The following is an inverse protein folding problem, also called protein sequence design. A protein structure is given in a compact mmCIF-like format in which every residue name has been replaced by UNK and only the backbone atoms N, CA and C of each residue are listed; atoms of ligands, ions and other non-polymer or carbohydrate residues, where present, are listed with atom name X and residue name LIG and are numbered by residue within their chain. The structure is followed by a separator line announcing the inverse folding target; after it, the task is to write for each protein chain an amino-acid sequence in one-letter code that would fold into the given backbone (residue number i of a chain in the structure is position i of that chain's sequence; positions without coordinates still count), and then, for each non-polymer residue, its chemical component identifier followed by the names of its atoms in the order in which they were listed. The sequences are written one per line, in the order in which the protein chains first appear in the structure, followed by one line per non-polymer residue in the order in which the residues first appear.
data_IF_834230445278
#
_entry.id   IF_834230445278
#
_cell.length_a   1.000
_cell.length_b   1.000
_cell.length_c   1.000
_cell.angle_alpha   90.00
_cell.angle_beta   90.00
_cell.angle_gamma   90.00
#
_symmetry.space_group_name_H-M   'P 1'
#
loop_
_entity.id
_entity.type
_entity.pdbx_description
1 polymer ?
#
# COMPACT_ATOMS: atom_id res chain seq x y z
N UNK A 1 -34.10 -11.22 -6.27
CA UNK A 1 -32.91 -11.24 -5.86
C UNK A 1 -32.03 -9.99 -5.74
N UNK A 2 -31.84 -8.95 -4.47
CA UNK A 2 -31.45 -7.73 -4.66
C UNK A 2 -29.63 -7.50 -5.29
N UNK A 3 -29.55 -6.41 -6.10
CA UNK A 3 -27.72 -6.48 -6.40
C UNK A 3 -27.99 -4.99 -5.48
N UNK A 4 -26.58 -4.82 -4.72
CA UNK A 4 -26.47 -4.05 -3.87
C UNK A 4 -25.33 -3.00 -4.95
N UNK A 5 -25.54 -1.82 -4.69
CA UNK A 5 -24.29 -0.63 -4.96
C UNK A 5 -23.07 -0.67 -4.29
N UNK A 6 -22.14 -0.59 -4.50
CA UNK A 6 -21.11 -0.61 -3.79
C UNK A 6 -21.06 0.84 -3.14
N UNK A 7 -21.30 0.72 -1.95
CA UNK A 7 -21.27 2.06 -1.17
C UNK A 7 -19.72 2.64 -0.19
N UNK A 8 -19.18 3.06 -0.59
CA UNK A 8 -17.80 3.93 -0.12
C UNK A 8 -18.03 3.44 1.76
N UNK A 9 -17.08 2.98 2.30
CA UNK A 9 -16.72 2.49 3.57
C UNK A 9 -18.29 1.60 4.24
N UNK A 10 -18.61 0.82 3.74
CA UNK A 10 -19.62 0.19 4.44
C UNK A 10 -18.66 -1.29 4.35
N UNK A 11 -18.98 -2.16 5.50
CA UNK A 11 -18.34 -3.37 5.75
C UNK A 11 -19.41 -4.54 5.42
N UNK A 12 -19.45 -5.10 4.42
CA UNK A 12 -20.08 -6.71 4.15
C UNK A 12 -19.48 -7.62 4.36
N UNK A 13 -20.30 -8.90 5.21
CA UNK A 13 -19.80 -9.64 4.95
C UNK A 13 -19.67 -10.88 3.83
N UNK A 14 -19.43 -10.18 2.22
CA UNK A 14 -19.34 -10.96 1.05
C UNK A 14 -20.37 -11.72 0.72
N UNK A 15 -21.06 -11.95 1.44
CA UNK A 15 -22.24 -12.88 0.84
C UNK A 15 -23.30 -12.30 -0.02
N UNK A 16 -23.64 -10.97 0.05
CA UNK A 16 -24.58 -10.63 -0.86
C UNK A 16 -23.49 -10.12 -2.16
N UNK A 17 -24.42 -10.49 -3.46
CA UNK A 17 -23.97 -9.45 -4.75
C UNK A 17 -23.86 -8.18 -4.62
N UNK A 18 -22.68 -7.46 -4.90
CA UNK A 18 -22.57 -6.16 -5.15
C UNK A 18 -21.44 -6.17 -6.50
N UNK A 19 -22.34 -4.82 -6.94
CA UNK A 19 -21.97 -4.41 -8.55
C UNK A 19 -21.06 -3.32 -7.93
N UNK A 20 -20.03 -3.40 -8.84
CA UNK A 20 -18.84 -1.96 -8.42
C UNK A 20 -19.30 -1.25 -9.33
N UNK A 21 -19.92 -0.97 -10.33
CA UNK A 21 -19.82 -0.19 -11.44
C UNK A 21 -18.88 0.59 -11.83
N UNK A 22 -17.86 0.07 -11.63
CA UNK A 22 -16.57 0.09 -12.47
C UNK A 22 -16.74 0.46 -13.72
N UNK A 23 -16.25 1.26 -14.39
CA UNK A 23 -15.95 1.44 -16.07
C UNK A 23 -14.31 0.72 -16.10
N UNK A 24 -14.09 0.27 -17.45
CA UNK A 24 -12.17 -0.43 -17.62
C UNK A 24 -11.30 0.96 -17.32
N UNK A 25 -10.64 0.55 -17.60
CA UNK A 25 -8.91 1.52 -17.15
C UNK A 25 -7.74 0.96 -18.04
N UNK A 26 -6.93 1.53 -17.87
CA UNK A 26 -5.56 1.09 -17.73
C UNK A 26 -5.01 0.14 -17.07
N UNK A 27 -5.42 -0.02 -15.83
CA UNK A 27 -5.18 -0.35 -14.76
C UNK A 27 -6.03 -1.31 -14.16
N UNK A 28 -6.68 -2.47 -13.53
CA UNK A 28 -7.36 -2.63 -12.34
C UNK A 28 -6.47 -3.37 -11.34
N UNK A 29 -6.58 -2.78 -10.26
CA UNK A 29 -5.83 -3.56 -9.03
C UNK A 29 -7.23 -3.76 -7.84
N UNK A 30 -6.89 -5.00 -7.59
CA UNK A 30 -8.19 -5.72 -6.48
C UNK A 30 -7.01 -6.41 -5.29
N UNK A 31 -7.35 -5.84 -4.00
CA UNK A 31 -6.55 -6.33 -3.10
C UNK A 31 -8.19 -6.10 -1.69
N UNK A 32 -7.90 -7.08 -1.00
CA UNK A 32 -8.47 -6.98 0.58
C UNK A 32 -7.76 -5.92 1.00
N UNK A 33 -6.37 -5.65 0.77
CA UNK A 33 -6.10 -4.45 2.36
C UNK A 33 -6.29 -3.08 1.38
N UNK A 34 -7.24 -2.41 2.57
CA UNK A 34 -7.95 -0.68 2.00
C UNK A 34 -6.30 0.13 2.54
N UNK A 35 -5.15 -0.47 2.52
CA UNK A 35 -3.80 0.58 2.92
C UNK A 35 -3.25 0.83 1.75
N UNK A 36 -3.49 -0.72 0.50
CA UNK A 36 -2.64 -0.93 -0.38
C UNK A 36 -3.27 -0.23 -1.52
N UNK A 37 -4.88 0.01 -1.61
CA UNK A 37 -5.26 0.34 -2.19
C UNK A 37 -5.61 1.95 -2.63
N UNK A 38 -5.30 2.87 -0.57
CA UNK A 38 -5.42 4.32 -0.37
C UNK A 38 -3.83 4.33 -0.90
N UNK A 39 -2.30 3.79 -0.48
CA UNK A 39 -1.26 3.92 -1.23
C UNK A 39 -1.23 4.45 -2.80
N UNK A 40 -1.92 3.32 -3.69
CA UNK A 40 -1.81 3.56 -4.67
C UNK A 40 -2.75 4.47 -5.57
N UNK A 41 -3.92 4.80 -5.06
CA UNK A 41 -4.81 5.80 -5.15
C UNK A 41 -3.98 7.23 -4.99
N UNK A 42 -3.20 7.58 -3.61
CA UNK A 42 -2.46 8.37 -3.48
C UNK A 42 -1.71 8.97 -4.60
N UNK A 43 -0.73 7.74 -4.81
CA UNK A 43 0.33 7.68 -5.74
C UNK A 43 0.06 8.53 -7.31
N UNK A 44 -1.20 7.59 -7.73
CA UNK A 44 -1.64 7.83 -8.74
C UNK A 44 -1.66 9.60 -8.70
N UNK A 45 -2.54 10.10 -7.41
CA UNK A 45 -2.60 11.21 -7.80
C UNK A 45 -1.70 12.73 -7.35
N UNK A 46 -0.91 12.42 -7.18
CA UNK A 46 0.82 12.77 -7.42
C UNK A 46 1.57 12.44 -8.98
N UNK A 47 0.93 11.80 -9.99
CA UNK A 47 1.76 11.15 -10.68
C UNK A 47 1.11 12.43 -12.18
N UNK A 48 2.09 13.11 -12.68
CA UNK A 48 1.52 14.10 -13.84
C UNK A 48 0.64 13.27 -15.46
N UNK A 49 1.51 11.73 -15.21
CA UNK A 49 1.31 11.45 -16.24
C UNK A 49 0.85 9.74 -15.87
N UNK A 50 -0.48 9.52 -14.93
CA UNK A 50 -0.66 8.46 -14.38
C UNK A 50 -1.32 7.44 -15.60
N UNK A 51 -1.78 6.07 -15.06
CA UNK A 51 -2.64 5.23 -16.24
C UNK A 51 -3.64 5.62 -15.65
N UNK A 52 -4.92 5.80 -16.15
CA UNK A 52 -6.03 5.75 -15.66
C UNK A 52 -6.32 4.22 -14.67
N UNK A 53 -6.93 4.56 -13.43
CA UNK A 53 -7.06 3.15 -12.54
C UNK A 53 -7.94 2.63 -11.64
N UNK A 54 -8.64 1.36 -11.62
CA UNK A 54 -9.34 1.41 -10.75
C UNK A 54 -8.80 0.38 -9.54
N UNK A 55 -9.09 0.73 -8.53
CA UNK A 55 -9.02 -0.01 -7.47
C UNK A 55 -9.94 -0.51 -6.74
N UNK A 56 -10.23 -1.66 -6.82
CA UNK A 56 -11.79 -2.76 -6.09
C UNK A 56 -10.93 -2.90 -4.63
N UNK A 57 -11.64 -3.38 -3.27
CA UNK A 57 -11.77 -3.89 -3.01
C UNK A 57 -12.22 -5.38 -2.54
N UNK A 58 -11.73 -6.25 -2.84
CA UNK A 58 -11.89 -7.63 -3.24
C UNK A 58 -12.65 -8.70 -2.22
N UNK A 59 -13.42 -7.70 -0.91
CA UNK A 59 -14.16 -8.30 -0.23
C UNK A 59 -15.55 -7.60 -0.52
N UNK A 60 -15.83 -7.16 -1.77
CA UNK A 60 -16.81 -7.16 -2.80
C UNK A 60 -16.96 -7.61 -3.83
N UNK A 61 -15.88 -8.22 -4.00
CA UNK A 61 -15.93 -9.62 -5.34
C UNK A 61 -15.63 -10.97 -4.43
N UNK A 62 -16.72 -11.04 -3.49
CA UNK A 62 -16.71 -12.55 -2.76
C UNK A 62 -17.33 -13.24 -3.72
N UNK A 63 -18.82 -12.76 -3.77
CA UNK A 63 -19.76 -13.55 -4.54
C UNK A 63 -19.38 -13.82 -5.96
N UNK A 64 -19.49 -15.06 -6.42
CA UNK A 64 -19.52 -15.06 -8.08
C UNK A 64 -20.10 -14.13 -9.09
N UNK A 65 -21.18 -13.85 -8.72
CA UNK A 65 -22.04 -12.78 -9.67
C UNK A 65 -21.23 -11.78 -9.50
N UNK A 66 -21.01 -10.91 -8.36
CA UNK A 66 -19.84 -9.71 -8.17
C UNK A 66 -18.87 -9.86 -9.82
N UNK A 67 -18.09 -10.91 -9.31
CA UNK A 67 -17.17 -11.16 -10.07
C UNK A 67 -17.36 -11.27 -11.99
N UNK A 68 -18.03 -11.79 -11.76
CA UNK A 68 -18.67 -12.06 -13.39
C UNK A 68 -19.46 -10.71 -13.81
N UNK A 69 -19.85 -9.94 -12.82
CA UNK A 69 -20.20 -9.10 -13.43
C UNK A 69 -19.34 -7.79 -13.67
N UNK A 70 -18.17 -7.40 -12.56
CA UNK A 70 -17.30 -6.85 -13.03
C UNK A 70 -16.11 -6.91 -13.89
N UNK A 71 -15.80 -8.44 -14.56
CA UNK A 71 -15.08 -9.25 -15.42
C UNK A 71 -15.98 -8.73 -17.19
N UNK A 72 -16.81 -8.96 -17.32
CA UNK A 72 -18.29 -8.66 -17.88
C UNK A 72 -17.69 -7.14 -18.39
N UNK A 73 -18.26 -6.29 -16.65
CA UNK A 73 -18.52 -4.52 -17.57
C UNK A 73 -17.18 -4.05 -17.70
N UNK A 74 -16.13 -4.58 -16.80
CA UNK A 74 -15.26 -3.80 -16.63
C UNK A 74 -13.40 -4.37 -16.92
N UNK A 75 -13.21 -5.70 -16.14
CA UNK A 75 -11.67 -6.22 -16.22
C UNK A 75 -11.47 -6.71 -18.23
N UNK A 76 -12.24 -7.50 -18.39
CA UNK A 76 -11.76 -7.66 -19.93
C UNK A 76 -11.88 -6.66 -20.88
N UNK A 77 -12.07 -5.59 -20.39
CA UNK A 77 -11.97 -4.01 -21.46
C UNK A 77 -11.07 -3.26 -21.11
N UNK A 78 -9.90 -3.55 -19.87
CA UNK A 78 -8.67 -3.09 -19.58
C UNK A 78 -7.67 -3.03 -19.99
N UNK A 79 -6.74 -2.91 -19.45
CA UNK A 79 -5.38 -3.34 -20.31
C UNK A 79 -4.62 -4.04 -19.78
N UNK A 80 -4.55 -4.10 -18.25
CA UNK A 80 -3.94 -5.03 -17.44
C UNK A 80 -4.89 -4.88 -15.75
N UNK A 81 -4.91 -6.02 -15.50
CA UNK A 81 -5.41 -6.64 -14.33
C UNK A 81 -4.72 -7.48 -13.07
N UNK A 82 -4.85 -6.79 -12.14
CA UNK A 82 -3.31 -7.46 -10.87
C UNK A 82 -4.44 -7.27 -9.59
N UNK A 83 -4.36 -8.35 -9.41
CA UNK A 83 -4.92 -9.40 -8.30
C UNK A 83 -4.34 -9.52 -7.67
N UNK A 84 -4.30 -9.11 -5.94
CA UNK A 84 -2.75 -9.21 -4.63
C UNK A 84 -4.31 -9.30 -3.57
N UNK A 85 -3.92 -11.37 -3.24
CA UNK A 85 -4.43 -12.29 -2.79
C UNK A 85 -3.82 -12.31 -1.64
N UNK A 86 -4.62 -12.19 0.14
CA UNK A 86 -3.79 -12.88 1.52
C UNK A 86 -4.36 -14.39 1.27
N UNK A 87 -3.31 -15.36 1.84
CA UNK A 87 -3.74 -16.36 2.42
C UNK A 87 -3.62 -17.13 0.88
N UNK A 88 -3.42 -16.91 -0.36
CA UNK A 88 -3.34 -17.72 -1.67
C UNK A 88 -4.26 -17.94 -2.00
N UNK A 89 -4.01 -19.25 -3.39
CA UNK A 89 -5.53 -19.03 -4.40
C UNK A 89 -7.04 -19.66 -3.53
N UNK A 90 -6.65 -19.93 -2.67
CA UNK A 90 -7.36 -20.66 -1.41
C UNK A 90 -9.07 -20.15 -1.28
N UNK A 91 -8.18 -18.83 -0.54
CA UNK A 91 -9.09 -17.47 -0.36
C UNK A 91 -10.00 -16.71 -1.04
N UNK A 92 -9.78 -16.48 -2.51
CA UNK A 92 -10.42 -15.84 -3.42
C UNK A 92 -10.63 -17.37 -4.90
N UNK A 93 -10.75 -18.09 -4.70
CA UNK A 93 -10.48 -19.27 -5.58
C UNK A 93 -11.14 -18.63 -6.84
N UNK A 94 -12.92 -18.74 -6.67
CA UNK A 94 -13.60 -18.32 -7.89
C UNK A 94 -12.79 -17.13 -8.90
N UNK A 95 -13.36 -15.88 -8.17
CA UNK A 95 -12.58 -15.10 -8.87
C UNK A 95 -11.44 -15.10 -9.32
N UNK A 96 -9.90 -15.81 -8.91
CA UNK A 96 -8.60 -16.09 -9.51
C UNK A 96 -9.01 -17.26 -10.80
N UNK A 97 -9.70 -18.08 -10.85
CA UNK A 97 -10.07 -18.82 -11.83
C UNK A 97 -11.06 -18.45 -13.15
N UNK A 98 -11.99 -17.44 -12.88
CA UNK A 98 -12.57 -16.74 -14.04
C UNK A 98 -11.87 -15.65 -14.40
N UNK A 99 -11.64 -14.89 -13.43
CA UNK A 99 -10.47 -13.68 -13.79
C UNK A 99 -9.02 -14.46 -14.63
N UNK A 100 -8.35 -15.68 -14.48
CA UNK A 100 -7.25 -15.40 -15.40
C UNK A 100 -8.14 -16.10 -16.99
N UNK A 101 -9.01 -17.05 -16.62
CA UNK A 101 -9.83 -17.45 -17.49
C UNK A 101 -10.31 -16.61 -19.04
N UNK A 102 -10.89 -15.61 -18.11
CA UNK A 102 -11.55 -14.43 -19.13
C UNK A 102 -10.55 -13.30 -20.07
N UNK A 103 -9.77 -13.12 -18.91
CA UNK A 103 -8.94 -12.42 -19.56
C UNK A 103 -7.97 -12.67 -20.05
N UNK A 104 -7.26 -14.26 -20.07
CA UNK A 104 -6.72 -14.71 -21.23
C UNK A 104 -7.39 -14.90 -22.80
N UNK A 105 -8.64 -15.06 -23.07
CA UNK A 105 -9.62 -14.92 -23.54
C UNK A 105 -9.74 -14.15 -24.08
N UNK A 106 -9.56 -12.68 -23.60
CA UNK A 106 -9.74 -11.55 -24.19
C UNK A 106 -8.60 -10.59 -24.42
N UNK A 107 -7.34 -11.70 -24.01
CA UNK A 107 -5.81 -10.95 -24.58
C UNK A 107 -5.54 -9.86 -23.45
N UNK A 108 -6.18 -9.85 -22.11
CA UNK A 108 -5.69 -9.26 -21.29
C UNK A 108 -4.98 -9.26 -20.54
N UNK A 109 -3.52 -8.65 -20.13
CA UNK A 109 -2.96 -9.31 -18.90
C UNK A 109 -3.46 -9.34 -17.66
N UNK A 110 -3.62 -10.62 -16.92
CA UNK A 110 -3.88 -10.84 -15.58
C UNK A 110 -2.47 -11.11 -14.35
N UNK A 111 -2.57 -10.78 -13.31
CA UNK A 111 -1.46 -10.87 -12.40
C UNK A 111 -2.17 -11.15 -11.23
N UNK A 112 -1.55 -12.38 -10.58
CA UNK A 112 -2.50 -13.01 -9.54
C UNK A 112 -1.27 -12.91 -8.41
N UNK A 113 -0.71 -11.69 -7.47
CA UNK A 113 0.01 -11.98 -6.61
C UNK A 113 0.03 -11.81 -5.15
N UNK A 114 0.70 -12.93 -4.48
CA UNK A 114 0.48 -13.34 -2.91
C UNK A 114 0.68 -11.92 -2.63
N UNK A 115 -0.12 -11.69 -1.20
CA UNK A 115 -0.36 -11.07 -0.18
C UNK A 115 0.72 -10.70 0.58
N UNK A 116 2.16 -11.95 0.57
CA UNK A 116 2.74 -11.82 1.38
C UNK A 116 4.21 -11.97 0.67
N UNK A 117 5.51 -11.68 1.82
CA UNK A 117 6.78 -12.17 1.03
C UNK A 117 7.03 -13.40 0.69
N UNK A 118 5.98 -14.60 0.30
CA UNK A 118 6.62 -15.36 -0.24
C UNK A 118 5.80 -15.82 -1.64
N UNK A 119 7.19 -17.01 -2.11
CA UNK A 119 6.73 -17.07 -3.94
C UNK A 119 5.06 -17.49 -3.35
N UNK A 120 4.08 -17.31 -3.81
CA UNK A 120 3.18 -18.61 -4.58
C UNK A 120 3.31 -19.01 -6.08
N UNK A 121 3.46 -20.40 -5.63
CA UNK A 121 3.38 -21.08 -7.69
C UNK A 121 2.09 -21.21 -8.19
N UNK A 122 0.78 -21.37 -7.22
CA UNK A 122 -0.12 -21.35 -7.95
C UNK A 122 -1.08 -20.35 -8.65
N UNK A 123 -0.41 -19.16 -7.72
CA UNK A 123 -0.93 -17.93 -8.24
C UNK A 123 0.59 -17.18 -9.49
N UNK A 124 1.13 -17.39 -9.52
CA UNK A 124 1.75 -17.54 -10.86
C UNK A 124 1.54 -18.15 -11.74
N UNK A 125 1.09 -19.50 -11.73
CA UNK A 125 0.45 -20.35 -12.74
C UNK A 125 -0.75 -19.96 -13.42
N UNK A 126 -1.61 -18.81 -12.77
CA UNK A 126 -2.53 -18.27 -13.31
C UNK A 126 -2.06 -16.51 -14.62
N UNK A 127 -1.06 -16.46 -13.61
CA UNK A 127 -0.55 -15.26 -14.40
C UNK A 127 -0.04 -15.24 -15.88
N UNK A 128 -0.03 -13.88 -16.84
CA UNK A 128 -0.19 -14.19 -18.35
C UNK A 128 1.18 -13.06 -18.45
N UNK A 129 1.57 -12.58 -17.64
CA UNK A 129 3.08 -11.82 -17.85
C UNK A 129 4.54 -12.70 -17.87
N UNK A 130 5.71 -12.05 -18.39
CA UNK A 130 6.86 -12.52 -18.13
C UNK A 130 7.14 -12.46 -17.08
N UNK A 131 7.55 -13.38 -16.04
CA UNK A 131 8.49 -13.41 -14.88
C UNK A 131 9.35 -12.32 -14.52
N UNK A 132 10.12 -11.91 -14.87
CA UNK A 132 10.28 -10.58 -14.80
C UNK A 132 9.63 -9.27 -14.12
N UNK A 133 8.80 -8.84 -14.87
CA UNK A 133 7.35 -8.60 -14.83
C UNK A 133 6.70 -8.70 -13.27
N UNK A 134 6.50 -10.07 -13.18
CA UNK A 134 5.69 -10.69 -11.72
C UNK A 134 6.64 -10.38 -10.78
N UNK A 135 7.60 -10.49 -10.69
CA UNK A 135 8.78 -10.57 -9.95
C UNK A 135 8.81 -9.19 -9.49
N UNK A 136 9.13 -7.97 -10.24
CA UNK A 136 9.19 -6.49 -9.84
C UNK A 136 7.84 -5.77 -9.90
N UNK A 137 6.58 -6.42 -10.10
CA UNK A 137 5.41 -5.78 -8.92
C UNK A 137 5.01 -6.78 -8.19
N UNK A 138 5.61 -7.51 -7.74
CA UNK A 138 5.81 -8.38 -6.40
C UNK A 138 6.16 -7.12 -5.93
N UNK A 139 7.46 -7.30 -5.84
CA UNK A 139 8.35 -6.73 -5.05
C UNK A 139 8.26 -5.07 -4.63
N UNK A 140 7.75 -4.11 -5.38
CA UNK A 140 7.28 -2.95 -4.74
C UNK A 140 5.66 -3.18 -3.95
N UNK A 141 5.11 -4.06 -3.98
CA UNK A 141 3.71 -4.57 -3.00
C UNK A 141 4.47 -4.94 -1.92
N UNK A 142 5.57 -5.90 -2.02
CA UNK A 142 6.05 -6.60 -0.94
C UNK A 142 6.89 -5.07 -0.22
N UNK A 143 7.46 -4.54 -0.21
CA UNK A 143 8.76 -3.26 0.42
C UNK A 143 7.32 -2.54 0.44
N UNK A 144 6.58 -2.01 -0.56
CA UNK A 144 5.57 -0.78 -0.15
C UNK A 144 5.83 0.82 0.46
N UNK A 145 5.29 1.09 0.54
CA UNK A 145 4.94 2.78 0.82
C UNK A 145 5.46 4.01 -0.82
N UNK A 146 5.63 5.29 -0.13
CA UNK A 146 5.01 6.00 -1.38
C UNK A 146 5.68 5.62 -2.75
N UNK A 147 7.39 6.00 -2.51
CA UNK A 147 7.93 5.54 -3.67
C UNK A 147 7.83 4.53 -4.46
N UNK A 148 7.82 3.18 -3.48
CA UNK A 148 7.62 2.12 -3.81
C UNK A 148 6.04 1.97 -4.71
N UNK A 149 4.71 2.83 -4.23
CA UNK A 149 3.62 2.48 -4.83
C UNK A 149 3.66 3.46 -6.35
N UNK A 150 4.35 4.63 -6.26
CA UNK A 150 4.95 5.41 -7.33
C UNK A 150 5.52 4.39 -8.57
N UNK A 151 6.68 3.73 -8.30
CA UNK A 151 7.20 2.51 -8.96
C UNK A 151 6.66 1.78 -9.53
N UNK A 152 5.45 1.35 -8.94
CA UNK A 152 4.37 0.07 -9.41
C UNK A 152 3.45 0.73 -10.52
N UNK A 153 3.09 2.02 -10.17
CA UNK A 153 2.58 2.78 -11.39
C UNK A 153 3.15 2.87 -12.39
N UNK A 154 4.10 3.16 -12.09
CA UNK A 154 5.07 3.81 -13.48
C UNK A 154 5.90 2.37 -14.03
N UNK A 155 6.03 1.07 -13.42
CA UNK A 155 6.39 0.14 -14.08
C UNK A 155 5.19 -0.56 -14.72
N UNK A 156 3.32 -1.01 -14.13
CA UNK A 156 2.56 -0.71 -14.93
C UNK A 156 2.30 -0.02 -16.43
N UNK A 157 2.50 1.49 -16.36
CA UNK A 157 2.40 2.32 -17.43
C UNK A 157 3.70 1.70 -18.69
N UNK A 158 4.96 1.47 -18.03
CA UNK A 158 6.07 0.63 -18.98
C UNK A 158 5.15 -0.65 -19.61
N UNK A 159 4.59 -1.24 -19.02
CA UNK A 159 4.79 -2.49 -19.22
C UNK A 159 3.73 -2.15 -20.80
N UNK A 160 2.80 -1.36 -20.34
CA UNK A 160 1.38 -1.16 -21.04
C UNK A 160 1.90 -0.36 -22.37
N UNK A 161 2.64 0.70 -22.17
CA UNK A 161 3.69 1.69 -23.17
C UNK A 161 4.56 1.30 -23.47
N UNK A 162 5.21 0.16 -23.57
CA UNK A 162 6.58 -0.50 -24.29
C UNK A 162 7.42 -0.01 -23.54
N UNK A 163 7.59 1.06 -22.97
CA UNK A 163 8.22 1.84 -22.35
C UNK A 163 9.83 1.38 -21.41
N UNK A 164 10.79 2.02 -21.43
CA UNK A 164 12.07 1.53 -20.07
C UNK A 164 11.11 1.65 -19.11
N UNK A 165 11.51 0.23 -18.29
CA UNK A 165 10.98 0.16 -17.16
C UNK A 165 11.94 1.04 -15.83
N UNK A 166 10.79 1.43 -14.99
CA UNK A 166 11.34 2.00 -13.95
C UNK A 166 12.84 0.86 -12.85
N UNK A 167 13.00 1.88 -12.43
CA UNK A 167 14.21 1.43 -10.97
C UNK A 167 13.24 0.79 -10.16
N UNK A 168 14.27 -0.69 -9.82
CA UNK A 168 13.52 -1.26 -9.08
C UNK A 168 13.18 -1.56 -7.90
N UNK A 169 12.12 -1.75 -7.61
CA UNK A 169 12.07 -1.56 -5.85
C UNK A 169 12.80 -1.58 -4.92
N UNK A 170 12.84 0.10 -3.80
CA UNK A 170 13.68 0.15 -2.97
C UNK A 170 13.17 -0.81 -1.09
N UNK A 171 13.78 -0.98 -0.52
CA UNK A 171 13.62 -1.72 0.59
C UNK A 171 13.29 -0.38 1.67
N UNK A 172 12.09 -0.51 2.37
CA UNK A 172 11.44 0.58 3.12
C UNK A 172 12.65 0.11 4.59
N UNK A 173 13.31 1.67 5.04
CA UNK A 173 14.30 1.41 6.08
C UNK A 173 13.49 0.56 7.52
N UNK A 174 13.96 0.03 8.17
CA UNK A 174 13.75 -0.88 9.84
C UNK A 174 13.20 0.46 10.22
N UNK A 175 13.53 1.56 10.56
CA UNK A 175 13.32 2.71 11.03
C UNK A 175 13.72 3.89 10.30
N UNK A 176 13.44 5.04 10.66
CA UNK A 176 13.81 6.31 10.16
C UNK A 176 12.91 7.52 10.78
N UNK A 177 13.02 8.69 10.51
CA UNK A 177 12.50 10.34 10.14
C UNK A 177 11.65 10.04 9.12
N UNK A 178 10.42 10.36 9.46
CA UNK A 178 9.32 10.41 8.37
C UNK A 178 9.11 11.97 8.36
N UNK A 179 8.63 12.51 7.53
CA UNK A 179 8.21 14.43 7.61
C UNK A 179 6.76 14.50 6.26
N UNK A 180 5.92 15.14 7.12
CA UNK A 180 4.57 14.95 6.05
C UNK A 180 4.81 15.78 4.85
N UNK A 181 4.44 15.38 3.88
CA UNK A 181 4.54 15.51 2.32
C UNK A 181 6.16 15.67 1.93
N UNK A 182 7.52 14.98 2.74
CA UNK A 182 8.49 14.70 2.10
C UNK A 182 8.70 12.89 2.40
N UNK A 183 7.72 13.08 3.14
CA UNK A 183 8.09 10.99 3.42
C UNK A 183 8.98 10.76 4.33
N UNK A 184 9.97 9.43 3.68
CA UNK A 184 11.04 9.21 4.56
C UNK A 184 12.16 10.54 4.30
N UNK A 185 12.23 10.69 5.09
CA UNK A 185 13.03 11.93 5.43
C UNK A 185 14.39 11.44 6.71
N UNK A 186 15.58 12.70 7.01
CA UNK A 186 16.73 12.73 8.28
C UNK A 186 16.07 13.69 9.05
N UNK A 187 17.25 13.86 10.11
CA UNK A 187 16.70 14.56 11.05
C UNK A 187 16.61 15.85 11.06
N UNK A 188 17.83 16.51 9.77
CA UNK A 188 17.71 17.53 9.21
C UNK A 188 16.18 18.20 8.26
N UNK A 189 15.86 17.70 7.66
CA UNK A 189 14.24 17.72 7.43
C UNK A 189 13.58 18.19 8.42
N UNK A 190 13.45 17.06 9.54
CA UNK A 190 12.79 17.41 10.63
C UNK A 190 13.03 18.97 10.92
N UNK A 191 14.17 18.98 11.64
CA UNK A 191 14.80 20.43 12.19
C UNK A 191 14.78 21.94 11.42
N UNK A 192 14.49 21.92 9.88
CA UNK A 192 14.54 22.63 8.81
C UNK A 192 12.83 23.24 9.23
N UNK A 193 11.90 22.51 9.94
CA UNK A 193 10.78 23.00 10.63
C UNK A 193 10.70 23.48 12.06
N UNK A 194 12.10 22.85 12.45
CA UNK A 194 11.54 23.08 14.15
C UNK A 194 11.58 24.73 14.80
N UNK A 195 11.38 25.26 16.03
CA UNK A 195 11.44 26.63 16.31
C UNK A 195 12.28 26.54 17.74
N UNK A 196 13.54 27.05 17.28
CA UNK A 196 14.92 26.95 17.79
C UNK A 196 14.71 27.32 19.63
N UNK A 197 14.91 25.86 20.68
CA UNK A 197 14.96 26.42 21.87
C UNK A 197 13.34 25.68 22.51
N UNK A 198 12.44 25.20 21.17
CA UNK A 198 11.60 24.91 21.77
C UNK A 198 11.77 23.66 21.96
N UNK A 199 10.61 22.79 22.76
CA UNK A 199 10.89 21.30 23.70
C UNK A 199 10.40 19.84 21.88
N UNK A 200 11.48 19.32 21.67
CA UNK A 200 11.40 18.16 20.95
C UNK A 200 10.37 17.02 21.16
N UNK A 201 9.74 16.08 20.72
CA UNK A 201 8.61 15.81 21.15
C UNK A 201 8.70 14.42 20.16
N UNK A 202 9.41 13.48 19.88
CA UNK A 202 8.97 12.47 18.81
C UNK A 202 7.78 11.31 18.98
N UNK A 203 7.19 11.51 18.13
CA UNK A 203 6.06 10.70 17.62
C UNK A 203 6.34 9.19 16.96
N UNK A 204 6.33 8.01 17.82
CA UNK A 204 7.20 6.95 17.22
C UNK A 204 5.69 6.61 16.92
N UNK A 205 5.73 5.43 16.21
CA UNK A 205 4.75 4.73 15.48
C UNK A 205 5.16 3.42 14.16
N UNK A 206 4.35 2.67 13.67
CA UNK A 206 4.36 1.22 13.21
C UNK A 206 4.78 1.76 11.73
N UNK A 207 6.06 1.11 11.18
CA UNK A 207 6.86 1.14 9.90
C UNK A 207 5.30 0.93 8.86
N UNK A 208 4.36 -0.13 8.72
CA UNK A 208 3.36 -0.28 8.33
C UNK A 208 2.60 0.92 7.92
N UNK A 209 2.74 1.82 9.16
CA UNK A 209 1.71 2.99 8.33
C UNK A 209 2.51 3.68 7.18
N UNK A 210 3.97 3.51 7.30
CA UNK A 210 4.68 4.21 5.76
C UNK A 210 4.49 3.20 4.77
N UNK A 211 4.41 2.07 5.14
CA UNK A 211 3.98 1.13 4.28
C UNK A 211 2.60 0.78 2.76
N UNK A 212 1.76 1.05 3.54
CA UNK A 212 0.72 1.49 3.32
C UNK A 212 0.23 2.95 2.90
N UNK A 213 -0.84 3.39 3.15
CA UNK A 213 -1.35 4.70 3.87
C UNK A 213 -1.67 5.26 4.83
N UNK A 214 -1.49 5.14 6.12
CA UNK A 214 -2.14 4.97 6.97
C UNK A 214 -1.63 6.47 7.71
N UNK A 215 -0.74 6.80 7.38
CA UNK A 215 0.04 8.02 7.96
C UNK A 215 -0.89 9.81 7.76
N UNK A 216 -2.41 9.73 7.24
CA UNK A 216 -3.05 10.58 8.02
C UNK A 216 -3.12 11.16 9.25
N UNK A 217 -3.29 10.06 10.74
CA UNK A 217 -3.42 10.27 11.65
C UNK A 217 -2.22 11.41 12.51
N UNK A 218 -0.63 10.55 12.00
CA UNK A 218 0.49 10.79 12.25
C UNK A 218 0.88 12.71 11.94
N UNK A 219 0.35 12.79 10.23
CA UNK A 219 0.41 13.97 9.58
C UNK A 219 -0.46 14.98 10.41
N UNK A 220 -1.59 15.04 10.61
CA UNK A 220 -2.52 15.44 11.74
C UNK A 220 -1.30 15.45 13.13
N UNK A 221 -0.98 14.84 13.94
CA UNK A 221 -0.35 15.11 15.08
C UNK A 221 0.55 16.05 14.78
N UNK A 222 1.61 15.66 13.73
CA UNK A 222 2.47 16.90 13.14
C UNK A 222 2.16 18.10 13.59
N UNK A 223 1.33 18.44 12.87
CA UNK A 223 0.33 19.90 12.45
C UNK A 223 0.34 20.18 13.63
N UNK A 224 -0.67 19.16 14.59
CA UNK A 224 -1.06 19.63 15.75
C UNK A 224 -0.04 20.11 16.73
N UNK A 225 1.41 19.50 16.75
CA UNK A 225 2.37 20.04 17.82
C UNK A 225 3.04 20.81 17.71
N UNK A 226 3.27 21.04 16.07
CA UNK A 226 3.70 22.72 15.89
C UNK A 226 2.88 23.42 15.96
N UNK A 227 1.67 23.54 15.79
CA UNK A 227 0.55 24.98 16.54
C UNK A 227 0.80 25.30 17.77
N UNK A 228 1.44 24.04 18.47
CA UNK A 228 1.34 24.49 19.62
C UNK A 228 2.76 24.92 20.13
N UNK A 229 3.61 24.92 19.38
CA UNK A 229 4.98 25.17 19.51
C UNK A 229 6.17 24.70 19.91
N UNK A 230 5.63 23.57 19.48
CA UNK A 230 6.93 22.03 20.11
C UNK A 230 7.32 21.92 18.72
N UNK A 231 8.15 21.24 18.81
CA UNK A 231 9.21 20.11 17.68
C UNK A 231 8.95 18.94 17.41
N UNK A 232 8.09 18.82 16.54
CA UNK A 232 8.07 17.03 16.21
C UNK A 232 8.80 16.49 15.65
N UNK A 233 9.19 15.45 16.32
CA UNK A 233 9.85 14.27 15.55
C UNK A 233 9.50 13.05 15.34
N UNK A 234 8.33 13.21 13.96
CA UNK A 234 8.01 11.14 13.65
C UNK A 234 8.94 10.93 13.60
N UNK A 235 8.62 9.26 13.95
CA UNK A 235 9.58 8.00 14.06
C UNK A 235 9.03 6.90 13.69
N UNK A 236 9.14 6.47 12.53
CA UNK A 236 8.84 5.06 12.06
C UNK A 236 9.65 3.96 12.43
N UNK A 237 8.92 2.99 13.29
CA UNK A 237 9.82 1.76 13.55
C UNK A 237 9.35 0.33 12.93
N UNK A 238 10.29 -0.58 12.81
CA UNK A 238 9.47 -1.90 12.40
C UNK A 238 8.42 -2.46 13.94
N UNK A 239 9.38 -2.41 15.16
CA UNK A 239 8.83 -3.09 16.33
C UNK A 239 10.37 -2.32 17.14
N UNK A 240 9.31 -1.79 18.90
CA UNK A 240 10.52 -1.66 19.46
C UNK A 240 11.18 -2.81 20.16
N UNK A 241 10.98 -3.60 19.53
CA UNK A 241 11.98 -4.91 20.40
C UNK A 241 13.18 -5.50 18.97
N UNK A 242 13.07 -4.72 18.27
CA UNK A 242 13.59 -4.72 16.85
C UNK A 242 15.24 -4.24 17.08
N UNK A 243 16.15 -4.59 17.13
CA UNK A 243 17.67 -4.13 17.16
C UNK A 243 17.92 -2.81 16.81
N UNK A 244 17.62 -3.48 14.89
CA UNK A 244 18.08 -1.65 14.66
C UNK A 244 17.23 -0.48 14.71
N UNK A 245 15.71 -0.81 14.97
CA UNK A 245 14.95 0.31 14.73
C UNK A 245 15.26 0.95 16.71
N UNK A 246 15.90 0.30 17.40
CA UNK A 246 16.21 0.74 18.97
C UNK A 246 17.27 1.32 18.36
N UNK A 247 18.13 1.15 17.94
CA UNK A 247 19.89 1.76 18.01
C UNK A 247 19.42 3.59 16.94
N UNK A 248 18.88 3.01 15.91
CA UNK A 248 18.01 4.34 15.09
C UNK A 248 17.78 5.15 16.34
N UNK A 249 16.54 4.92 17.33
CA UNK A 249 16.11 5.92 18.37
C UNK A 249 16.64 6.44 19.53
N UNK A 250 17.99 5.33 19.54
CA UNK A 250 19.06 6.23 20.38
C UNK A 250 19.76 7.04 19.81
N UNK A 251 20.28 6.94 18.23
CA UNK A 251 21.15 8.17 17.87
C UNK A 251 20.17 9.16 17.51
N UNK A 252 18.83 9.39 17.15
CA UNK A 252 18.03 9.91 17.35
C UNK A 252 17.76 10.80 18.81
N UNK A 253 17.57 10.37 19.71
CA UNK A 253 17.65 11.19 20.77
C UNK A 253 18.91 11.66 21.57
N UNK A 254 19.94 11.05 20.86
CA UNK A 254 21.37 11.44 21.49
C UNK A 254 21.42 12.93 21.14
N UNK A 255 21.23 12.64 19.24
CA UNK A 255 21.41 14.32 18.32
C UNK A 255 20.09 15.29 18.69
N UNK A 256 18.61 14.58 19.50
CA UNK A 256 17.66 15.46 19.70
C UNK A 256 17.06 15.11 20.63
N UNK A 257 17.71 15.32 21.63
CA UNK A 257 17.08 14.40 23.61
C UNK A 257 15.69 15.35 23.40
N UNK A 258 14.70 14.25 24.06
CA UNK A 258 13.65 14.53 23.93
C UNK A 258 12.96 14.87 24.96
N UNK A 259 12.31 16.07 25.28
CA UNK A 259 11.54 16.26 26.34
C UNK A 259 9.72 15.45 26.69
N UNK A 260 9.07 14.98 25.96
CA UNK A 260 8.26 13.79 26.20
C UNK A 260 8.11 13.02 24.69
N UNK A 261 7.82 11.87 25.10
CA UNK A 261 7.83 10.97 23.84
C UNK A 261 5.96 10.63 23.91
N UNK A 262 6.05 10.48 22.56
CA UNK A 262 4.59 10.30 22.37
C UNK A 262 4.64 8.83 21.56
N UNK A 263 4.21 7.71 22.07
CA UNK A 263 4.39 6.00 21.28
C UNK A 263 2.95 5.77 20.85
N UNK A 264 3.47 6.05 19.52
CA UNK A 264 1.61 5.17 18.91
C UNK A 264 1.88 3.75 18.47
N UNK A 265 2.56 2.96 19.17
CA UNK A 265 2.94 1.31 18.63
C UNK A 265 2.32 0.42 19.22
N UNK A 266 1.13 0.79 20.23
CA UNK A 266 0.33 0.47 20.71
C UNK A 266 0.62 -0.99 21.81
N UNK A 267 1.77 -1.08 21.68
CA UNK A 267 2.65 -2.34 22.38
C UNK A 267 3.79 -2.02 23.27
N UNK A 268 3.60 -2.28 24.32
CA UNK A 268 4.64 -2.16 25.24
C UNK A 268 6.53 -1.98 24.50
N UNK A 269 7.62 -1.58 25.22
CA UNK A 269 8.71 -2.65 25.34
C UNK A 269 9.01 -3.41 25.77
N UNK A 270 8.68 -3.48 26.95
CA UNK A 270 8.96 -4.53 28.19
C UNK A 270 8.13 -5.98 27.92
N UNK A 271 8.81 -7.27 27.77
CA UNK A 271 8.71 -8.73 28.46
C UNK A 271 8.06 -8.14 29.70
N UNK A 272 6.97 -9.26 30.04
CA UNK A 272 6.68 -9.16 31.79
C UNK A 272 7.68 -10.06 32.21
N UNK A 273 8.15 -9.50 33.15
CA UNK A 273 9.34 -10.12 34.05
C UNK A 273 8.79 -11.14 35.09
#
# INVERSE_FOLDING_TARGET
MHLLAATPGSIDDGKEPVDLGQTPADVVFISAADTELAALSEARSEMADAPTLRLANLTHLQHPMSVDLHIEACATKSKLVIARVLGGAGYWKYGLEQYAAHLHDAGVPFVALPGDDKPDPDLWRLSTIPREDYDALWAYMVEGGPANASGFLAYTRAMLGGTDKPAAATPLLRAGVYWPGAGVADLEAARANWTQGAPVVPLIFYRALVQGAGLHPINRMVKALLRQGLNPLPVFVASLKDPVSVATLEQLFTAAPPDVILNCTSFAVGSPH
#
